data_IF_723866460883
#
_entry.id   IF_723866460883
#
_cell.length_a   1.000
_cell.length_b   1.000
_cell.length_c   1.000
_cell.angle_alpha   90.00
_cell.angle_beta   90.00
_cell.angle_gamma   90.00
#
_symmetry.space_group_name_H-M   'P 1'
#
loop_
_entity.id
_entity.type
_entity.pdbx_description
1 polymer ?
#
# COMPACT_ATOMS: atom_id res chain seq x y z
N UNK A 1 22.01 -30.22 -14.50
CA UNK A 1 20.97 -29.87 -15.83
C UNK A 1 20.78 -28.75 -15.73
N UNK A 2 20.40 -28.47 -16.96
CA UNK A 2 20.43 -26.69 -17.62
C UNK A 2 18.74 -26.38 -17.10
N UNK A 3 18.40 -25.29 -17.44
CA UNK A 3 17.51 -24.48 -17.53
C UNK A 3 15.99 -25.05 -17.86
N UNK A 4 16.63 -25.52 -19.10
CA UNK A 4 15.48 -25.94 -19.90
C UNK A 4 15.17 -27.38 -19.84
N UNK A 5 16.10 -27.79 -18.90
CA UNK A 5 15.52 -29.78 -18.80
C UNK A 5 14.99 -29.29 -17.42
N UNK A 6 15.61 -28.34 -16.24
CA UNK A 6 14.73 -27.80 -15.03
C UNK A 6 13.01 -27.38 -15.54
N UNK A 7 13.02 -26.62 -16.61
CA UNK A 7 11.62 -26.16 -16.71
C UNK A 7 11.23 -27.41 -17.42
N UNK A 8 11.44 -28.15 -18.16
CA UNK A 8 10.50 -29.59 -18.70
C UNK A 8 10.13 -30.69 -17.43
N UNK A 9 11.19 -31.07 -16.34
CA UNK A 9 10.92 -31.29 -15.08
C UNK A 9 9.74 -30.66 -14.03
N UNK A 10 10.20 -29.30 -14.29
CA UNK A 10 9.49 -28.98 -12.78
C UNK A 10 7.78 -28.34 -13.78
N UNK A 11 7.64 -27.96 -14.89
CA UNK A 11 6.73 -27.23 -15.69
C UNK A 11 6.57 -25.67 -15.26
N UNK A 12 7.73 -24.69 -14.98
CA UNK A 12 7.95 -23.87 -14.11
C UNK A 12 8.50 -22.78 -15.52
N UNK A 13 7.98 -21.82 -16.18
CA UNK A 13 9.18 -21.33 -17.30
C UNK A 13 10.52 -21.13 -16.58
N UNK A 14 10.99 -21.10 -17.49
CA UNK A 14 12.48 -19.97 -17.24
C UNK A 14 12.71 -18.51 -16.48
N UNK A 15 11.22 -18.27 -17.13
CA UNK A 15 11.62 -16.85 -16.24
C UNK A 15 11.59 -16.73 -14.75
N UNK A 16 10.31 -17.54 -14.70
CA UNK A 16 9.81 -17.66 -13.25
C UNK A 16 11.03 -18.56 -12.50
N UNK A 17 11.57 -19.44 -12.99
CA UNK A 17 12.91 -20.22 -12.21
C UNK A 17 14.06 -19.02 -12.31
N UNK A 18 14.36 -17.89 -13.03
CA UNK A 18 15.05 -16.81 -12.69
C UNK A 18 14.84 -16.19 -11.92
N UNK A 19 13.50 -15.61 -11.76
CA UNK A 19 12.74 -14.89 -10.85
C UNK A 19 12.74 -15.37 -9.29
N UNK A 20 12.48 -16.44 -9.38
CA UNK A 20 13.25 -17.20 -8.12
C UNK A 20 14.47 -17.26 -7.05
N UNK A 21 15.00 -17.35 -8.06
CA UNK A 21 16.74 -17.45 -8.26
C UNK A 21 16.58 -15.88 -7.65
N UNK A 22 16.32 -14.60 -8.37
CA UNK A 22 16.38 -13.30 -7.68
C UNK A 22 16.30 -13.09 -6.19
N UNK A 23 15.05 -13.78 -6.29
CA UNK A 23 14.26 -13.71 -5.24
C UNK A 23 14.96 -14.30 -3.67
N UNK A 24 16.27 -15.24 -4.18
CA UNK A 24 16.83 -16.15 -2.96
C UNK A 24 16.37 -17.28 -2.95
N UNK A 25 14.77 -18.09 -3.50
CA UNK A 25 14.73 -19.16 -2.62
C UNK A 25 15.29 -20.29 -3.83
N UNK A 26 16.18 -20.15 -4.51
CA UNK A 26 17.29 -20.90 -5.39
C UNK A 26 18.61 -20.25 -5.31
N UNK A 27 19.59 -21.38 -5.32
CA UNK A 27 20.69 -21.23 -5.88
C UNK A 27 21.74 -22.04 -6.33
N UNK A 28 21.11 -22.36 -7.68
CA UNK A 28 22.09 -23.24 -8.45
C UNK A 28 23.69 -23.16 -8.72
N UNK A 29 24.17 -24.41 -8.97
CA UNK A 29 25.46 -24.30 -8.73
C UNK A 29 25.79 -23.50 -10.21
N UNK A 30 27.09 -22.89 -10.42
CA UNK A 30 27.65 -22.43 -11.65
C UNK A 30 28.78 -23.47 -11.97
N UNK A 31 28.76 -23.97 -13.35
CA UNK A 31 29.74 -25.27 -13.86
C UNK A 31 31.05 -24.51 -13.81
N UNK A 32 32.17 -25.24 -13.47
CA UNK A 32 33.08 -24.29 -13.47
C UNK A 32 34.18 -24.25 -14.55
N UNK A 33 33.71 -24.64 -15.67
CA UNK A 33 34.27 -24.66 -17.03
C UNK A 33 33.52 -23.81 -18.06
N UNK A 34 32.36 -23.81 -17.61
CA UNK A 34 31.64 -22.65 -18.82
C UNK A 34 30.63 -21.74 -17.97
N UNK A 35 30.66 -21.49 -16.56
CA UNK A 35 30.19 -20.32 -16.67
C UNK A 35 28.56 -20.54 -15.96
N UNK A 36 28.01 -21.47 -16.74
CA UNK A 36 26.35 -21.74 -16.82
C UNK A 36 25.83 -22.22 -15.53
N UNK A 37 24.42 -22.03 -15.53
CA UNK A 37 23.75 -22.59 -14.23
C UNK A 37 23.35 -23.58 -14.48
N UNK A 38 24.10 -24.44 -13.53
CA UNK A 38 23.75 -26.02 -13.11
C UNK A 38 22.99 -26.44 -11.93
N UNK A 39 21.81 -27.01 -12.32
CA UNK A 39 20.84 -27.15 -11.40
C UNK A 39 21.02 -28.32 -10.83
N UNK A 40 20.56 -28.73 -10.01
CA UNK A 40 20.93 -30.03 -9.24
C UNK A 40 19.64 -30.90 -9.39
N UNK A 41 19.55 -31.84 -8.57
CA UNK A 41 18.15 -32.83 -8.79
C UNK A 41 17.32 -31.99 -6.99
N UNK A 42 18.18 -31.69 -6.10
CA UNK A 42 17.72 -31.22 -4.91
C UNK A 42 17.07 -29.68 -5.00
N UNK A 43 17.70 -28.64 -6.62
CA UNK A 43 17.16 -27.57 -6.72
C UNK A 43 15.66 -27.64 -7.67
N UNK A 44 15.48 -28.94 -8.46
CA UNK A 44 13.93 -29.43 -9.22
C UNK A 44 13.14 -29.89 -7.63
N UNK A 45 13.63 -30.26 -6.79
CA UNK A 45 12.85 -30.58 -5.52
C UNK A 45 12.20 -29.12 -4.94
N UNK A 46 12.86 -28.48 -4.80
CA UNK A 46 12.77 -27.27 -3.83
C UNK A 46 12.16 -26.35 -5.12
N UNK A 47 11.90 -26.24 -6.48
CA UNK A 47 11.14 -25.86 -7.61
C UNK A 47 9.67 -26.18 -7.41
N UNK A 48 9.62 -27.64 -6.75
CA UNK A 48 8.28 -28.77 -7.47
C UNK A 48 7.92 -27.67 -5.74
N UNK A 49 8.43 -27.84 -4.92
CA UNK A 49 7.88 -27.07 -3.54
C UNK A 49 7.06 -26.06 -3.62
N UNK A 50 7.93 -24.83 -4.21
CA UNK A 50 7.47 -23.25 -4.52
C UNK A 50 6.71 -23.80 -5.07
N UNK A 51 6.23 -24.42 -6.29
CA UNK A 51 5.37 -24.35 -7.18
C UNK A 51 3.96 -25.09 -6.29
N UNK A 52 4.33 -25.84 -5.50
CA UNK A 52 3.18 -26.53 -4.37
C UNK A 52 2.28 -25.24 -4.03
N UNK A 53 3.33 -24.62 -2.86
CA UNK A 53 3.55 -23.59 -1.97
C UNK A 53 2.41 -22.62 -2.55
N UNK A 54 2.77 -21.46 -3.58
CA UNK A 54 2.18 -21.05 -4.74
C UNK A 54 0.91 -21.16 -5.20
N UNK A 55 1.01 -22.49 -6.00
CA UNK A 55 -0.63 -23.03 -5.70
C UNK A 55 -1.62 -22.71 -5.09
N UNK A 56 -1.25 -22.81 -4.15
CA UNK A 56 -2.02 -22.92 -2.58
C UNK A 56 -2.28 -21.32 -1.87
N UNK A 57 -1.96 -20.58 -3.45
CA UNK A 57 -1.44 -18.97 -3.05
C UNK A 57 -0.80 -18.37 -1.34
N UNK A 58 0.36 -19.37 -0.88
CA UNK A 58 1.17 -18.84 -0.56
C UNK A 58 2.40 -17.56 -0.69
N UNK A 59 2.33 -16.55 -0.05
CA UNK A 59 3.30 -15.58 -0.44
C UNK A 59 5.10 -16.36 -0.55
N UNK A 60 5.74 -15.75 -0.96
CA UNK A 60 6.95 -15.73 -1.41
C UNK A 60 7.64 -15.12 -0.59
N UNK A 61 7.55 -14.04 0.56
CA UNK A 61 8.04 -14.50 2.41
C UNK A 61 7.92 -15.69 3.05
N UNK A 62 6.81 -15.71 2.77
CA UNK A 62 6.61 -17.12 3.77
C UNK A 62 7.07 -18.39 3.24
N UNK A 63 6.93 -18.36 1.72
CA UNK A 63 7.48 -19.81 1.36
C UNK A 63 9.55 -19.73 1.58
N UNK A 64 10.03 -18.49 1.81
CA UNK A 64 11.31 -18.60 1.79
C UNK A 64 11.39 -18.76 3.04
N UNK A 65 10.21 -18.45 4.78
CA UNK A 65 10.33 -18.82 5.56
C UNK A 65 10.40 -20.44 5.93
N UNK A 66 9.70 -20.64 5.44
CA UNK A 66 9.43 -22.36 5.31
C UNK A 66 10.53 -23.16 4.45
N UNK A 67 11.57 -22.65 3.69
CA UNK A 67 12.80 -23.15 2.98
C UNK A 67 14.08 -22.68 4.00
N UNK A 68 13.82 -21.86 5.02
CA UNK A 68 14.95 -21.87 6.37
C UNK A 68 14.37 -22.30 7.43
N UNK A 69 13.54 -23.29 7.41
CA UNK A 69 13.28 -23.83 8.55
C UNK A 69 12.36 -23.82 9.40
N UNK A 70 10.95 -22.86 9.30
CA UNK A 70 9.97 -22.34 10.03
C UNK A 70 8.64 -23.71 9.46
N UNK A 71 8.25 -24.05 10.42
CA UNK A 71 7.06 -25.32 10.46
C UNK A 71 5.78 -24.92 9.19
N UNK A 72 5.79 -25.39 8.41
CA UNK A 72 5.27 -25.91 7.29
C UNK A 72 3.67 -25.97 7.73
N UNK A 73 3.64 -26.41 8.42
CA UNK A 73 2.05 -26.88 9.29
C UNK A 73 1.54 -25.67 9.89
N UNK A 74 2.17 -24.26 10.49
CA UNK A 74 1.46 -23.47 10.99
C UNK A 74 1.19 -22.25 9.65
N UNK A 75 2.24 -22.38 8.68
CA UNK A 75 1.76 -21.59 7.70
C UNK A 75 0.56 -21.83 6.77
N UNK A 76 0.66 -23.15 6.42
CA UNK A 76 -0.43 -23.70 5.92
C UNK A 76 -1.64 -23.22 6.11
N UNK A 77 -1.68 -23.57 7.66
CA UNK A 77 -3.10 -23.54 9.27
C UNK A 77 -3.65 -22.01 9.18
N UNK A 78 -2.90 -21.09 8.81
CA UNK A 78 -3.11 -19.87 8.86
C UNK A 78 -3.56 -19.19 7.25
N UNK A 79 -2.83 -20.18 6.61
CA UNK A 79 -3.76 -19.96 4.98
C UNK A 79 -5.08 -20.58 4.90
N UNK A 80 -5.39 -21.65 5.84
CA UNK A 80 -6.34 -22.43 5.95
C UNK A 80 -7.70 -21.71 6.42
N UNK A 81 -6.90 -21.07 7.97
CA UNK A 81 -7.98 -20.34 8.17
C UNK A 81 -8.48 -19.44 7.52
N UNK A 82 -7.45 -18.38 7.03
CA UNK A 82 -7.84 -16.78 6.19
C UNK A 82 -8.90 -17.26 4.62
N UNK A 83 -8.68 -18.97 4.02
CA UNK A 83 -9.54 -18.90 3.16
C UNK A 83 -10.75 -19.56 3.87
N UNK A 84 -10.97 -20.02 4.91
CA UNK A 84 -12.26 -20.37 5.02
C UNK A 84 -12.96 -18.97 5.80
N UNK A 85 -12.39 -17.90 6.14
CA UNK A 85 -12.68 -16.79 6.38
C UNK A 85 -13.49 -16.20 4.61
N UNK A 86 -12.78 -15.82 3.91
CA UNK A 86 -13.01 -15.81 2.29
C UNK A 86 -13.67 -16.52 1.98
N UNK A 87 -14.41 -17.95 2.38
CA UNK A 87 -15.12 -18.52 1.73
C UNK A 87 -16.44 -17.88 2.42
N UNK A 88 -16.75 -17.61 3.87
CA UNK A 88 -17.82 -17.53 4.69
C UNK A 88 -18.11 -16.08 3.81
N UNK A 89 -16.86 -15.18 4.28
CA UNK A 89 -17.60 -14.04 3.77
C UNK A 89 -18.01 -14.14 1.78
N UNK A 90 -17.59 -14.34 1.12
CA UNK A 90 -18.34 -14.82 -0.15
C UNK A 90 -19.47 -15.20 -0.27
N UNK A 91 -20.16 -16.28 0.66
CA UNK A 91 -21.24 -16.94 0.88
C UNK A 91 -21.73 -15.82 1.42
N UNK A 92 -21.58 -15.31 2.24
CA UNK A 92 -22.73 -14.20 2.30
C UNK A 92 -23.04 -12.70 1.40
N UNK A 93 -21.82 -12.96 0.84
CA UNK A 93 -22.06 -11.52 -0.24
C UNK A 93 -22.95 -12.23 -1.49
N UNK A 94 -22.76 -13.83 -1.88
CA UNK A 94 -23.38 -14.47 -3.23
C UNK A 94 -25.11 -14.37 -2.24
N UNK A 95 -25.16 -14.55 -0.89
CA UNK A 95 -27.14 -14.60 -0.74
C UNK A 95 -27.61 -13.23 -1.03
N UNK A 96 -26.67 -12.57 -0.61
CA UNK A 96 -26.62 -10.69 -0.79
C UNK A 96 -27.27 -10.45 -2.19
N UNK A 97 -26.28 -10.81 -3.00
CA UNK A 97 -26.90 -10.81 -4.78
C UNK A 97 -27.77 -12.05 -5.09
N UNK A 98 -27.83 -12.98 -4.75
CA UNK A 98 -29.05 -13.41 -4.80
C UNK A 98 -30.51 -13.04 -4.60
N UNK A 99 -30.02 -12.25 -3.32
CA UNK A 99 -31.81 -11.45 -2.72
C UNK A 99 -31.81 -10.15 -3.16
N UNK A 100 -31.56 -9.61 -4.14
CA UNK A 100 -31.05 -8.52 -4.79
C UNK A 100 -31.49 -8.85 -6.24
N UNK A 101 -31.59 -9.71 -6.74
CA UNK A 101 -31.42 -10.42 -8.28
C UNK A 101 -32.91 -10.78 -8.14
N UNK A 102 -33.42 -11.08 -7.16
CA UNK A 102 -34.75 -12.10 -6.49
C UNK A 102 -35.80 -11.16 -5.92
N UNK A 103 -35.94 -9.94 -6.04
CA UNK A 103 -36.42 -8.77 -4.90
C UNK A 103 -37.01 -8.00 -6.04
N UNK A 104 -36.69 -8.02 -7.06
CA UNK A 104 -37.28 -7.00 -8.76
C UNK A 104 -37.29 -5.65 -7.81
N UNK A 105 -37.25 -5.16 -7.07
CA UNK A 105 -37.03 -3.77 -6.36
C UNK A 105 -36.15 -3.30 -7.36
N UNK A 106 -35.95 -1.85 -8.03
CA UNK A 106 -34.82 -1.01 -8.38
C UNK A 106 -34.02 -1.00 -7.29
N UNK A 107 -33.21 0.03 -7.29
CA UNK A 107 -31.91 0.26 -6.78
C UNK A 107 -32.47 1.63 -5.15
N UNK A 108 -33.86 2.20 -5.94
CA UNK A 108 -34.10 2.97 -4.78
C UNK A 108 -35.55 2.47 -3.22
N UNK A 109 -34.39 0.89 -3.12
CA UNK A 109 -34.90 0.73 -1.60
C UNK A 109 -33.53 0.24 -1.00
N UNK A 110 -32.63 0.85 -1.07
CA UNK A 110 -31.23 0.84 -0.77
C UNK A 110 -31.17 0.72 1.25
N UNK A 111 -32.22 1.13 1.46
CA UNK A 111 -32.33 1.13 3.08
C UNK A 111 -32.64 -0.32 3.21
N UNK A 112 -33.63 -1.22 2.83
CA UNK A 112 -34.37 -2.73 3.14
C UNK A 112 -32.97 -3.14 2.74
N UNK A 113 -32.20 -3.38 1.73
CA UNK A 113 -31.45 -4.22 1.53
C UNK A 113 -29.73 -3.94 2.45
N UNK A 114 -29.77 -2.91 2.68
CA UNK A 114 -28.77 -2.35 3.73
C UNK A 114 -29.34 -3.43 5.03
N UNK A 115 -30.11 -2.94 5.55
CA UNK A 115 -31.44 -3.73 7.19
C UNK A 115 -31.19 -5.25 6.69
N UNK A 116 -31.14 -5.87 5.61
CA UNK A 116 -30.87 -7.48 5.71
C UNK A 116 -29.65 -7.72 5.79
N UNK A 117 -28.84 -6.88 5.49
CA UNK A 117 -26.78 -7.13 5.11
C UNK A 117 -26.28 -7.30 6.80
N UNK A 118 -26.95 -5.88 7.56
CA UNK A 118 -26.70 -6.49 8.76
C UNK A 118 -27.22 -7.09 9.84
N UNK A 119 -28.59 -7.37 9.23
CA UNK A 119 -28.86 -8.97 10.01
C UNK A 119 -28.27 -10.24 9.52
N UNK A 120 -27.61 -10.48 8.16
CA UNK A 120 -26.98 -11.39 8.38
C UNK A 120 -25.28 -11.53 8.97
N UNK A 121 -24.95 -10.09 9.11
CA UNK A 121 -23.83 -9.89 9.59
C UNK A 121 -24.16 -10.38 11.04
N UNK A 122 -25.55 -9.58 11.70
CA UNK A 122 -25.14 -10.35 13.10
C UNK A 122 -25.49 -11.67 13.60
N UNK A 123 -25.44 -12.77 12.21
CA UNK A 123 -25.66 -14.29 12.34
C UNK A 123 -24.34 -14.38 11.85
N UNK A 124 -23.22 -14.15 11.78
CA UNK A 124 -22.01 -14.60 11.46
C UNK A 124 -21.79 -14.04 10.09
N UNK A 125 -22.84 -13.81 9.53
CA UNK A 125 -22.12 -13.09 7.85
C UNK A 125 -20.83 -12.00 8.21
N UNK A 126 -20.38 -11.53 6.84
CA UNK A 126 -19.38 -10.47 7.11
C UNK A 126 -19.48 -9.89 5.63
N UNK A 127 -19.46 -8.67 5.73
CA UNK A 127 -19.56 -7.64 4.38
C UNK A 127 -18.32 -6.82 4.26
N UNK A 128 -17.98 -6.57 3.26
CA UNK A 128 -16.53 -5.51 2.93
C UNK A 128 -17.03 -4.61 3.67
N UNK A 129 -16.06 -4.01 5.11
CA UNK A 129 -16.12 -2.71 5.56
C UNK A 129 -15.81 -1.68 4.67
N UNK A 130 -16.82 -0.49 4.62
CA UNK A 130 -16.26 0.90 3.84
C UNK A 130 -14.82 1.35 4.12
N UNK A 131 -14.58 1.14 5.64
CA UNK A 131 -13.02 1.51 6.37
C UNK A 131 -11.98 0.69 5.14
N UNK A 132 -12.00 -0.51 4.95
CA UNK A 132 -11.07 -1.23 4.12
C UNK A 132 -10.80 -0.29 3.34
N UNK A 133 -11.38 0.13 2.25
CA UNK A 133 -11.46 0.82 0.79
C UNK A 133 -10.81 2.38 1.34
N UNK A 134 -11.06 2.72 2.29
CA UNK A 134 -9.95 4.06 2.77
C UNK A 134 -8.32 3.25 2.94
N UNK A 135 -8.05 2.23 3.96
CA UNK A 135 -7.22 1.19 4.07
C UNK A 135 -6.35 1.05 2.60
N UNK A 136 -7.29 0.59 1.93
CA UNK A 136 -6.53 0.43 0.65
C UNK A 136 -6.37 1.56 -0.39
N UNK A 137 -6.74 2.84 -0.48
CA UNK A 137 -6.41 4.20 -0.72
C UNK A 137 -5.15 4.56 -0.57
N UNK A 138 -5.06 4.51 1.36
CA UNK A 138 -3.77 4.90 1.79
C UNK A 138 -2.65 4.14 1.41
N UNK A 139 -3.29 2.93 1.86
CA UNK A 139 -1.64 1.82 1.25
C UNK A 139 -1.26 2.08 0.14
N UNK A 140 -2.15 2.23 -1.26
CA UNK A 140 -2.00 2.68 -2.21
C UNK A 140 -1.15 3.92 -2.65
N UNK A 141 -1.73 4.87 -1.57
CA UNK A 141 -0.62 6.43 -2.03
C UNK A 141 0.34 6.15 -1.34
N UNK A 142 0.43 5.17 -0.35
CA UNK A 142 2.13 5.33 0.47
C UNK A 142 2.72 4.37 -0.60
N UNK A 143 2.72 3.68 -1.02
CA UNK A 143 2.87 2.68 -2.02
C UNK A 143 3.77 3.91 -3.48
N UNK A 144 2.96 4.74 -3.82
CA UNK A 144 3.07 5.92 -4.92
C UNK A 144 3.40 6.68 -4.54
N UNK A 145 3.80 7.47 -2.85
CA UNK A 145 4.69 8.23 -2.60
C UNK A 145 5.14 7.89 -1.51
N UNK A 146 6.37 8.45 -0.97
CA UNK A 146 6.56 8.57 0.21
C UNK A 146 7.80 9.26 0.47
N UNK A 147 8.30 9.69 1.35
CA UNK A 147 8.80 10.11 2.04
C UNK A 147 10.23 10.05 3.15
N UNK A 148 10.85 10.35 3.27
CA UNK A 148 11.75 10.21 4.92
C UNK A 148 13.13 11.28 5.02
N UNK A 149 13.34 11.14 6.24
CA UNK A 149 13.97 12.77 6.57
C UNK A 149 15.28 11.61 6.60
N UNK A 150 16.50 12.32 5.55
CA UNK A 150 18.11 11.58 5.65
C UNK A 150 18.50 12.34 6.80
N UNK A 151 19.79 10.86 7.43
CA UNK A 151 20.42 11.47 8.71
C UNK A 151 21.45 12.48 7.98
N UNK A 152 22.11 12.70 6.49
CA UNK A 152 23.01 14.34 6.19
C UNK A 152 21.99 14.44 5.20
N UNK A 153 22.42 16.03 4.73
CA UNK A 153 21.85 16.35 3.65
C UNK A 153 21.76 15.83 2.08
N UNK A 154 22.03 15.14 2.03
CA UNK A 154 22.31 14.37 0.62
C UNK A 154 22.50 15.38 -0.53
N UNK A 155 24.03 15.60 -0.07
CA UNK A 155 24.34 17.09 -1.11
C UNK A 155 25.25 16.40 -2.14
N UNK A 156 25.75 15.62 -1.82
CA UNK A 156 26.15 14.41 -3.62
C UNK A 156 25.30 13.61 -4.01
N UNK A 157 25.50 12.81 -5.00
CA UNK A 157 24.93 11.45 -5.22
C UNK A 157 25.13 10.48 -4.68
N UNK A 158 26.54 10.36 -4.09
CA UNK A 158 26.77 9.21 -3.00
C UNK A 158 26.66 9.09 -1.85
N UNK A 159 26.39 10.26 -1.23
CA UNK A 159 25.27 10.65 0.18
C UNK A 159 24.07 10.17 -0.28
N UNK A 160 23.48 10.95 -1.59
CA UNK A 160 21.98 10.34 -1.73
C UNK A 160 22.18 8.86 -1.44
N UNK A 161 22.36 8.16 -2.14
CA UNK A 161 22.71 6.85 -2.44
C UNK A 161 22.33 5.97 -1.32
N UNK A 162 23.04 6.32 -0.59
CA UNK A 162 23.37 5.97 1.02
C UNK A 162 22.41 6.22 1.39
N UNK A 163 22.08 7.10 1.80
CA UNK A 163 20.33 7.39 2.69
C UNK A 163 19.59 6.50 2.13
N UNK A 164 19.36 6.84 0.54
CA UNK A 164 18.14 5.12 0.09
C UNK A 164 18.49 3.88 0.21
N UNK A 165 19.83 3.29 0.64
CA UNK A 165 20.42 2.18 0.94
C UNK A 165 19.89 1.99 2.61
N UNK A 166 20.50 3.03 3.18
CA UNK A 166 20.52 2.76 4.56
C UNK A 166 18.43 3.04 4.80
N UNK A 167 18.20 4.03 4.33
CA UNK A 167 16.28 3.58 4.40
C UNK A 167 16.22 2.20 3.96
N UNK A 168 16.45 1.70 3.37
CA UNK A 168 16.31 0.02 3.02
C UNK A 168 16.69 -0.59 3.50
N UNK A 169 17.54 -0.64 4.33
CA UNK A 169 17.95 -1.55 5.52
C UNK A 169 17.09 -1.66 6.30
N UNK A 170 16.68 -0.32 7.29
CA UNK A 170 16.50 -0.32 7.89
C UNK A 170 14.56 -0.81 7.85
N UNK A 171 13.77 -0.46 7.11
CA UNK A 171 12.66 -0.43 7.06
C UNK A 171 12.38 -2.24 6.41
N UNK A 172 13.50 -2.96 6.33
CA UNK A 172 13.22 -4.63 5.60
C UNK A 172 12.99 -4.46 3.98
N UNK A 173 13.11 -3.33 3.46
CA UNK A 173 13.12 -3.23 1.82
C UNK A 173 13.92 -3.76 1.12
N UNK A 174 13.76 -4.42 0.11
CA UNK A 174 14.14 -5.17 -0.98
C UNK A 174 14.22 -4.09 -1.72
N UNK A 175 15.50 -2.56 -1.41
CA UNK A 175 15.97 -1.89 -2.35
C UNK A 175 16.95 -1.80 -3.11
N UNK A 176 16.87 -1.53 -4.64
CA UNK A 176 17.97 -1.50 -5.35
C UNK A 176 17.76 -0.99 -6.10
N UNK A 177 19.05 0.28 -6.01
CA UNK A 177 19.57 1.48 -6.96
C UNK A 177 19.82 0.98 -8.49
N UNK A 178 19.14 1.74 -9.11
CA UNK A 178 19.38 1.08 -10.54
C UNK A 178 20.52 2.40 -11.27
N UNK A 179 20.07 3.98 -11.09
CA UNK A 179 20.24 5.08 -11.66
C UNK A 179 20.57 5.88 -10.27
N UNK A 180 22.50 6.31 -10.21
CA UNK A 180 22.63 7.08 -9.24
C UNK A 180 22.93 8.39 -9.64
N UNK A 181 22.55 9.29 -9.04
CA UNK A 181 22.26 10.49 -9.35
C UNK A 181 22.00 11.76 -8.50
N UNK A 182 21.41 12.82 -8.40
CA UNK A 182 20.53 13.67 -7.55
C UNK A 182 19.34 13.74 -7.56
N UNK A 183 18.51 12.86 -8.63
CA UNK A 183 17.70 12.26 -9.17
C UNK A 183 17.58 10.81 -8.72
N UNK A 184 18.09 10.02 -8.14
CA UNK A 184 18.56 8.70 -8.18
C UNK A 184 16.89 7.74 -8.76
N UNK A 185 17.48 6.95 -9.76
CA UNK A 185 16.06 5.56 -9.87
C UNK A 185 16.46 4.34 -9.17
N UNK A 186 15.13 3.77 -8.44
CA UNK A 186 15.40 2.90 -7.89
C UNK A 186 14.41 1.80 -7.90
N UNK A 187 14.78 0.64 -7.73
CA UNK A 187 13.49 -0.72 -7.89
C UNK A 187 13.17 -1.03 -6.04
N UNK A 188 11.78 -1.21 -5.89
CA UNK A 188 11.39 -1.67 -4.69
C UNK A 188 10.79 -2.91 -4.74
N UNK A 189 10.29 -4.08 -4.24
CA UNK A 189 9.68 -4.87 -4.99
C UNK A 189 9.12 -4.98 -6.51
N UNK A 190 9.96 -4.76 -8.14
CA UNK A 190 9.48 -4.66 -9.25
C UNK A 190 9.00 -3.49 -9.34
N UNK A 191 8.86 -2.65 -8.58
CA UNK A 191 8.42 -1.13 -8.85
C UNK A 191 9.59 0.03 -9.04
N UNK A 192 10.02 0.65 -10.06
CA UNK A 192 10.43 1.88 -10.30
C UNK A 192 9.87 3.21 -9.63
N UNK A 193 11.07 3.72 -9.12
CA UNK A 193 11.38 4.91 -7.97
C UNK A 193 11.89 5.90 -8.50
N UNK A 194 11.81 7.08 -8.61
CA UNK A 194 12.65 8.23 -8.50
C UNK A 194 12.77 8.85 -7.39
N UNK A 195 13.43 9.31 -6.68
CA UNK A 195 13.70 10.53 -5.55
C UNK A 195 14.13 11.32 -6.13
N UNK A 196 13.68 12.48 -5.23
CA UNK A 196 14.46 14.13 -5.16
C UNK A 196 14.51 14.48 -4.03
N UNK A 197 15.53 15.17 -3.15
CA UNK A 197 15.22 15.97 -2.30
C UNK A 197 14.97 17.06 -2.25
N UNK A 198 13.55 17.80 -1.20
CA UNK A 198 13.24 18.97 -0.69
C UNK A 198 13.95 19.39 0.14
N UNK A 199 14.12 20.68 0.46
CA UNK A 199 14.78 21.62 1.71
C UNK A 199 13.74 22.61 2.24
N UNK A 200 13.66 21.77 3.82
CA UNK A 200 12.61 23.10 4.59
C UNK A 200 13.15 23.31 5.58
N UNK A 201 12.75 24.19 6.09
CA UNK A 201 13.11 24.97 7.51
C UNK A 201 13.87 23.92 8.35
N UNK A 202 13.71 22.71 8.62
CA UNK A 202 14.47 21.97 9.11
C UNK A 202 15.01 20.85 8.74
N UNK A 203 15.71 20.83 7.82
CA UNK A 203 16.57 20.38 7.17
C UNK A 203 15.97 19.35 5.60
N UNK A 204 16.56 18.79 5.08
CA UNK A 204 16.02 17.55 3.98
C UNK A 204 15.33 16.86 4.03
N UNK A 205 14.60 16.77 2.88
CA UNK A 205 13.59 15.53 2.90
C UNK A 205 13.52 15.04 1.42
N UNK A 206 14.07 13.94 1.72
CA UNK A 206 13.83 12.47 0.55
C UNK A 206 12.58 12.40 0.31
N UNK A 207 11.89 12.64 -1.01
CA UNK A 207 10.33 12.40 -1.52
C UNK A 207 10.93 11.10 -2.61
N UNK A 208 10.60 9.98 -2.52
CA UNK A 208 10.73 8.92 -3.64
C UNK A 208 8.50 9.17 -4.22
N UNK A 209 8.77 9.14 -5.63
CA UNK A 209 7.91 8.81 -6.26
C UNK A 209 7.80 7.48 -7.27
N UNK A 210 6.84 7.21 -7.49
CA UNK A 210 7.29 5.56 -8.56
C UNK A 210 6.54 6.60 -9.79
N UNK A 211 7.82 6.06 -11.18
CA UNK A 211 7.96 6.87 -12.47
C UNK A 211 6.59 5.67 -13.35
N UNK A 212 5.98 5.33 -13.22
CA UNK A 212 4.85 4.51 -14.20
C UNK A 212 3.68 4.33 -12.82
N UNK A 213 2.88 5.80 -12.35
CA UNK A 213 1.93 5.01 -11.58
C UNK A 213 1.25 4.57 -12.02
N UNK A 214 1.10 4.39 -13.63
CA UNK A 214 -0.29 3.39 -14.29
C UNK A 214 0.15 2.04 -14.19
N UNK A 215 1.19 1.40 -13.71
CA UNK A 215 1.34 0.15 -13.55
C UNK A 215 0.46 -0.54 -11.96
N UNK A 216 0.59 0.41 -11.03
CA UNK A 216 -0.47 0.82 -10.02
C UNK A 216 -1.72 0.95 -10.06
N UNK A 217 -2.35 1.21 -11.20
CA UNK A 217 -3.35 1.71 -11.45
C UNK A 217 -4.49 0.39 -11.70
N UNK A 218 -3.32 -0.35 -12.51
CA UNK A 218 -3.97 -2.07 -12.86
C UNK A 218 -4.42 -2.69 -11.63
N UNK A 219 -3.93 -3.01 -10.84
CA UNK A 219 -4.01 -3.49 -9.49
C UNK A 219 -5.73 -3.02 -8.49
N UNK A 220 -5.53 -1.55 -9.15
CA UNK A 220 -6.53 -0.97 -8.13
C UNK A 220 -7.98 0.20 -9.46
N UNK A 221 -8.35 -0.46 -10.25
CA UNK A 221 -8.93 0.54 -10.98
C UNK A 221 -10.23 0.50 -10.89
N UNK A 222 -10.62 -0.62 -9.82
CA UNK A 222 -11.85 -0.84 -9.42
C UNK A 222 -12.28 0.02 -8.22
N UNK A 223 -11.12 0.79 -7.50
CA UNK A 223 -11.65 1.73 -6.04
C UNK A 223 -11.61 3.03 -6.36
N UNK A 224 -11.08 3.22 -7.49
CA UNK A 224 -11.41 4.63 -8.04
C UNK A 224 -12.50 5.20 -9.02
N UNK A 225 -13.48 4.06 -9.08
CA UNK A 225 -14.84 4.55 -10.09
C UNK A 225 -16.15 4.62 -8.73
N UNK A 226 -15.44 4.38 -7.81
CA UNK A 226 -16.98 4.24 -6.42
C UNK A 226 -16.51 5.65 -5.60
N UNK A 227 -15.24 6.75 -5.43
CA UNK A 227 -14.72 7.74 -4.57
C UNK A 227 -15.01 9.00 -5.44
N UNK A 228 -16.39 9.57 -5.16
CA UNK A 228 -16.36 10.78 -4.84
C UNK A 228 -15.37 11.85 -3.83
N UNK A 229 -14.32 11.50 -4.02
CA UNK A 229 -12.65 12.01 -3.27
C UNK A 229 -13.22 13.85 -2.92
N UNK A 230 -14.07 14.25 -3.40
CA UNK A 230 -14.04 16.11 -3.72
C UNK A 230 -14.88 16.71 -2.32
N UNK A 231 -15.63 15.49 -2.17
CA UNK A 231 -16.71 16.38 -1.15
C UNK A 231 -16.06 16.63 0.44
N UNK A 232 -15.20 15.04 0.45
CA UNK A 232 -14.56 15.30 1.97
C UNK A 232 -13.53 16.27 2.24
N UNK A 233 -12.98 16.40 1.37
CA UNK A 233 -11.67 17.43 1.08
C UNK A 233 -12.85 18.83 1.47
N UNK A 234 -13.74 19.57 1.10
CA UNK A 234 -13.89 20.56 0.92
C UNK A 234 -14.92 20.48 2.43
N UNK A 235 -15.55 19.65 3.13
CA UNK A 235 -16.05 19.23 4.76
C UNK A 235 -15.02 19.43 5.38
N UNK A 236 -13.67 18.92 5.26
CA UNK A 236 -12.53 18.61 5.82
C UNK A 236 -11.89 20.40 6.06
N UNK A 237 -11.64 21.10 5.13
CA UNK A 237 -11.57 22.08 4.90
C UNK A 237 -12.52 23.85 5.50
N UNK A 238 -13.62 23.40 5.62
CA UNK A 238 -14.79 23.66 6.29
C UNK A 238 -14.81 23.70 7.53
N UNK A 239 -14.46 22.51 8.34
CA UNK A 239 -14.46 22.36 9.57
C UNK A 239 -13.17 22.85 9.77
N UNK A 240 -11.76 22.92 9.69
CA UNK A 240 -10.66 23.84 10.01
C UNK A 240 -10.43 24.98 9.95
N UNK A 241 -11.44 26.00 8.73
CA UNK A 241 -11.92 27.22 8.79
C UNK A 241 -12.94 27.72 9.99
N UNK A 242 -13.76 27.33 10.44
CA UNK A 242 -14.65 27.31 11.36
C UNK A 242 -14.48 27.25 12.41
N UNK A 243 -13.60 25.41 12.73
CA UNK A 243 -13.30 25.59 14.17
C UNK A 243 -12.82 25.96 15.39
N UNK A 244 -11.20 26.59 14.52
CA UNK A 244 -9.83 27.33 15.13
C UNK A 244 -11.22 28.55 15.32
N UNK A 245 -11.53 29.61 14.99
CA UNK A 245 -11.69 30.65 15.31
C UNK A 245 -13.37 30.57 16.36
N UNK A 246 -13.74 30.00 16.23
CA UNK A 246 -15.06 29.10 17.34
C UNK A 246 -14.21 28.96 18.85
N UNK A 247 -13.77 27.99 18.60
CA UNK A 247 -12.52 27.40 19.96
C UNK A 247 -11.79 28.45 20.56
N UNK A 248 -11.28 29.37 19.73
CA UNK A 248 -10.91 30.69 20.47
C UNK A 248 -11.65 31.52 21.22
N UNK A 249 -12.68 31.77 20.46
CA UNK A 249 -13.95 32.42 20.87
C UNK A 249 -14.37 32.37 22.22
N UNK A 250 -14.69 30.53 22.31
CA UNK A 250 -15.26 30.07 23.12
C UNK A 250 -14.31 29.70 24.72
N UNK A 251 -12.80 29.73 24.18
CA UNK A 251 -11.87 30.10 24.89
C UNK A 251 -11.85 31.44 25.88
N UNK A 252 -12.19 32.56 24.97
CA UNK A 252 -11.65 33.87 25.60
C UNK A 252 -13.48 34.07 26.44
N UNK A 253 -14.08 33.70 26.08
CA UNK A 253 -15.32 33.83 26.29
C UNK A 253 -15.61 33.59 27.81
N UNK A 254 -15.36 31.98 28.15
CA UNK A 254 -15.47 31.66 29.64
C UNK A 254 -14.38 31.99 30.18
N UNK A 255 -13.17 32.48 29.80
CA UNK A 255 -12.14 32.85 30.70
C UNK A 255 -12.00 33.90 31.79
N UNK A 256 -12.60 35.32 30.98
CA UNK A 256 -12.27 36.38 31.16
C UNK A 256 -13.43 37.30 30.97
N UNK A 257 -14.61 36.98 30.82
CA UNK A 257 -15.79 37.51 30.58
C UNK A 257 -15.65 39.12 29.72
N UNK A 258 -14.56 38.90 28.72
CA UNK A 258 -14.33 40.26 27.57
C UNK A 258 -14.94 39.99 26.34
N UNK A 259 -15.84 39.56 26.11
CA UNK A 259 -16.87 39.29 25.05
C UNK A 259 -16.58 40.17 23.64
N UNK A 260 -16.32 41.52 24.02
CA UNK A 260 -15.90 42.53 23.03
C UNK A 260 -14.17 42.11 23.05
N UNK A 261 -13.50 41.84 23.30
CA UNK A 261 -11.91 41.34 22.83
C UNK A 261 -12.06 40.07 22.12
N UNK A 262 -12.50 39.16 22.36
CA UNK A 262 -13.07 37.93 21.99
C UNK A 262 -13.61 38.11 20.21
N UNK A 263 -14.89 39.19 20.14
CA UNK A 263 -15.30 39.21 18.45
C UNK A 263 -14.44 40.20 17.90
N UNK A 264 -13.77 40.81 18.56
CA UNK A 264 -12.22 41.55 17.81
C UNK A 264 -11.27 40.77 17.42
N UNK A 265 -10.64 39.89 18.16
CA UNK A 265 -9.99 38.59 17.94
C UNK A 265 -10.69 37.71 16.65
N UNK A 266 -11.61 37.43 16.46
CA UNK A 266 -12.31 36.75 15.59
C UNK A 266 -12.77 36.94 14.18
N UNK A 267 -12.83 38.08 14.32
CA UNK A 267 -12.88 38.61 12.71
C UNK A 267 -11.58 39.22 12.18
N UNK A 268 -10.53 39.51 13.04
CA UNK A 268 -9.16 40.05 12.55
C UNK A 268 -8.48 38.79 12.23
N UNK A 269 -9.09 37.29 12.72
CA UNK A 269 -8.63 36.19 12.22
C UNK A 269 -9.05 35.62 11.25
N UNK A 270 -10.63 35.74 10.78
CA UNK A 270 -11.50 35.26 9.99
C UNK A 270 -10.75 36.54 8.61
N UNK A 271 -10.69 37.61 8.66
CA UNK A 271 -10.02 38.72 7.58
C UNK A 271 -8.95 38.12 7.17
N UNK A 272 -8.15 37.91 8.56
CA UNK A 272 -6.62 37.53 7.44
C UNK A 272 -6.34 36.03 7.17
N UNK A 273 -7.05 35.24 7.26
CA UNK A 273 -7.19 33.81 6.96
C UNK A 273 -7.83 33.93 5.18
N UNK A 274 -9.09 34.82 5.12
CA UNK A 274 -9.47 35.00 3.96
C UNK A 274 -8.46 35.69 2.96
N UNK A 275 -7.84 36.52 3.39
CA UNK A 275 -6.53 37.33 2.64
C UNK A 275 -5.42 35.81 2.19
N UNK A 276 -4.73 35.52 3.34
CA UNK A 276 -4.45 34.48 2.74
C UNK A 276 -5.11 33.20 1.75
N UNK A 277 -5.82 32.81 2.01
CA UNK A 277 -6.45 32.34 0.94
C UNK A 277 -6.87 32.86 -0.51
N UNK A 278 -6.90 33.85 -0.43
CA UNK A 278 -6.93 34.80 -1.53
C UNK A 278 -5.92 34.85 -2.95
N UNK A 279 -4.79 34.78 -2.00
CA UNK A 279 -3.76 34.61 -2.50
C UNK A 279 -2.77 33.28 -3.03
N UNK A 280 -3.58 32.21 -2.43
CA UNK A 280 -3.20 30.57 -3.21
C UNK A 280 -4.12 30.03 -3.82
N UNK A 281 -5.16 31.24 -4.39
CA UNK A 281 -5.86 30.95 -5.86
C UNK A 281 -4.94 31.44 -6.94
N UNK A 282 -3.81 31.80 -7.09
CA UNK A 282 -3.23 32.35 -8.23
C UNK A 282 -1.54 31.87 -8.32
N UNK A 283 -1.30 30.32 -8.50
CA UNK A 283 -0.57 29.98 -8.65
C UNK A 283 -0.94 28.46 -8.84
#
# INVERSE_FOLDING_TARGET
MNIKEAEALTGITKQNIRFYEKKGLLFPHRNEENSYRDYSQKDVEILLQIKLLRKLDISIENIHKILQGADMNDIIRQQLDLLLEKKSDLDGTIKMCRFLLHSKKDLSDTRTALSKMEDLERKGGRFMAILNDYQKVVKAEAKRKFQFVPNTMALTSEEFTQELCTYGMEHNLNLVVTEEGMYPKFEIDGLEYEAHREFGRFGAIIVCQVTHPELLQEEYREIEKSGKGSLYRRIYRIYTITALPVCLFLFFAITRGQFIIALILTTYATIGFWFSFRNFRLK
#
